data_IF_403797642329
#
_entry.id   IF_403797642329
#
_cell.length_a   1.000
_cell.length_b   1.000
_cell.length_c   1.000
_cell.angle_alpha   90.00
_cell.angle_beta   90.00
_cell.angle_gamma   90.00
#
_symmetry.space_group_name_H-M   'P 1'
#
loop_
_entity.id
_entity.type
_entity.pdbx_description
1 polymer ?
#
# COMPACT_ATOMS: atom_id res chain seq x y z
N UNK A 1 -14.56 -10.65 -8.72
CA UNK A 1 -13.27 -9.48 -8.27
C UNK A 1 -11.89 -9.85 -7.51
N UNK A 2 -11.15 -10.48 -7.41
CA UNK A 2 -10.26 -10.80 -6.47
C UNK A 2 -10.07 -9.40 -5.50
N UNK A 3 -9.54 -9.72 -3.82
CA UNK A 3 -9.00 -9.00 -3.23
C UNK A 3 -7.71 -8.04 -4.14
N UNK A 4 -7.86 -6.60 -3.37
CA UNK A 4 -6.44 -5.99 -3.91
C UNK A 4 -5.21 -6.31 -3.66
N UNK A 5 -4.47 -6.23 -4.25
CA UNK A 5 -3.19 -6.47 -3.70
C UNK A 5 -2.23 -5.06 -2.66
N UNK A 6 -1.85 -5.40 -1.44
CA UNK A 6 -1.52 -4.44 -0.93
C UNK A 6 -0.48 -4.98 0.12
N UNK A 7 0.97 -4.44 -0.05
CA UNK A 7 1.90 -4.83 0.54
C UNK A 7 2.90 -3.77 1.30
N UNK A 8 1.87 -2.95 2.06
CA UNK A 8 2.35 -1.48 2.78
C UNK A 8 2.60 -2.00 3.67
N UNK A 9 2.62 -3.08 4.43
CA UNK A 9 3.41 -3.73 5.60
C UNK A 9 3.84 -4.12 5.78
N UNK A 10 4.80 -4.57 4.52
CA UNK A 10 5.95 -5.55 4.42
C UNK A 10 6.76 -4.44 3.48
N UNK A 11 6.48 -2.83 3.24
CA UNK A 11 7.41 -2.46 2.34
C UNK A 11 9.03 -2.60 3.15
N UNK A 12 9.06 -2.15 4.67
CA UNK A 12 10.12 -1.85 5.14
C UNK A 12 11.20 -3.16 4.40
N UNK A 13 10.22 -4.23 5.07
CA UNK A 13 11.10 -5.66 4.70
C UNK A 13 11.64 -5.71 3.26
N UNK A 14 10.76 -5.43 2.19
CA UNK A 14 11.17 -5.21 1.01
C UNK A 14 11.91 -4.27 0.74
N UNK A 15 11.99 -3.14 0.89
CA UNK A 15 13.09 -2.05 1.04
C UNK A 15 14.27 -2.39 1.32
N UNK A 16 14.50 -3.40 2.52
CA UNK A 16 15.88 -4.17 3.09
C UNK A 16 16.03 -5.46 2.33
N UNK A 17 15.35 -6.20 1.34
CA UNK A 17 15.24 -7.15 0.60
C UNK A 17 15.89 -6.15 -0.62
N UNK A 18 15.96 -5.24 -1.20
CA UNK A 18 16.44 -4.46 -2.30
C UNK A 18 15.77 -4.01 -3.00
N UNK A 19 14.19 -4.24 -2.66
CA UNK A 19 13.59 -3.54 -3.92
C UNK A 19 13.63 -2.32 -3.94
N UNK A 20 13.47 -1.12 -5.17
CA UNK A 20 13.83 0.04 -5.59
C UNK A 20 12.64 0.74 -6.12
N UNK A 21 11.45 0.29 -6.76
CA UNK A 21 10.51 0.80 -6.83
C UNK A 21 8.94 0.31 -6.21
N UNK A 22 8.19 0.64 -6.22
CA UNK A 22 6.33 0.12 -5.38
C UNK A 22 5.87 0.59 -6.90
N UNK A 23 5.09 -0.22 -7.40
CA UNK A 23 3.90 0.09 -8.23
C UNK A 23 2.82 0.92 -7.63
N UNK A 24 2.03 1.55 -7.80
CA UNK A 24 0.82 2.02 -7.89
C UNK A 24 0.40 1.65 -8.77
N UNK A 25 -1.28 1.10 -8.81
CA UNK A 25 -2.03 0.75 -10.14
C UNK A 25 -3.91 1.38 -9.74
N UNK A 26 -3.88 2.20 -10.68
CA UNK A 26 -4.84 3.15 -10.73
C UNK A 26 -6.00 3.56 -11.44
N UNK A 27 -5.92 2.52 -12.28
CA UNK A 27 -6.67 1.70 -13.66
C UNK A 27 -8.61 2.39 -12.85
N UNK A 28 -9.36 3.57 -13.75
CA UNK A 28 -10.14 3.39 -12.97
C UNK A 28 -10.93 4.19 -11.66
N UNK A 29 -9.29 4.08 -10.79
CA UNK A 29 -9.30 4.88 -9.45
C UNK A 29 -9.47 6.57 -9.59
N UNK A 30 -10.28 7.68 -9.03
CA UNK A 30 -10.45 9.15 -8.93
C UNK A 30 -8.85 9.53 -8.60
N UNK A 31 -8.25 10.58 -8.97
CA UNK A 31 -7.32 11.32 -9.01
C UNK A 31 -7.01 11.65 -7.33
N UNK A 32 -7.83 11.72 -6.54
CA UNK A 32 -7.88 11.69 -4.89
C UNK A 32 -7.45 10.66 -3.97
N UNK A 33 -7.86 9.15 -4.86
CA UNK A 33 -7.53 7.90 -4.25
C UNK A 33 -5.70 7.95 -4.77
N UNK A 34 -5.40 8.11 -5.96
CA UNK A 34 -4.01 7.79 -6.29
C UNK A 34 -2.70 8.85 -5.75
N UNK A 35 -3.52 9.74 -5.09
CA UNK A 35 -2.96 10.83 -4.71
C UNK A 35 -2.63 10.65 -3.15
N UNK A 36 -4.04 10.09 -2.50
CA UNK A 36 -3.65 9.18 -0.86
C UNK A 36 -2.91 8.43 -0.83
N UNK A 37 -2.77 6.94 -1.73
CA UNK A 37 -1.67 5.98 -1.93
C UNK A 37 -0.69 6.40 -1.71
N UNK A 38 -0.69 7.06 -2.98
CA UNK A 38 0.77 7.63 -2.94
C UNK A 38 1.54 8.53 -1.91
N UNK A 39 0.42 9.29 -1.30
CA UNK A 39 1.35 10.31 0.52
C UNK A 39 1.32 9.20 0.95
N UNK A 40 0.55 8.23 1.29
CA UNK A 40 0.74 6.58 2.38
C UNK A 40 2.22 6.30 2.07
N UNK A 41 2.14 5.77 0.77
CA UNK A 41 3.28 4.83 0.64
C UNK A 41 4.67 6.04 1.20
N UNK A 42 4.72 7.23 0.52
CA UNK A 42 5.58 8.08 0.97
C UNK A 42 6.19 7.98 2.37
N UNK A 43 5.32 8.78 2.82
CA UNK A 43 5.17 8.46 4.42
C UNK A 43 5.71 7.53 4.94
N UNK A 44 5.33 5.72 5.04
CA UNK A 44 5.99 4.85 5.27
C UNK A 44 7.05 4.26 5.12
N UNK A 45 7.86 4.59 3.86
CA UNK A 45 8.71 5.01 3.27
C UNK A 45 9.85 6.06 3.97
N UNK A 46 9.41 7.56 4.22
CA UNK A 46 10.16 7.99 4.80
C UNK A 46 10.30 7.73 6.03
N UNK A 47 9.57 7.45 6.78
CA UNK A 47 9.60 7.15 8.17
C UNK A 47 9.70 5.55 8.84
N UNK A 48 9.87 4.60 7.93
CA UNK A 48 9.99 3.23 7.94
C UNK A 48 9.66 2.77 8.40
N UNK A 49 7.74 3.39 9.34
CA UNK A 49 6.61 2.90 10.13
C UNK A 49 5.50 3.02 9.14
N UNK A 50 4.47 1.88 9.88
CA UNK A 50 3.10 1.99 9.35
C UNK A 50 2.41 1.93 10.94
N UNK A 51 1.70 3.30 10.58
CA UNK A 51 0.79 3.20 11.92
C UNK A 51 -0.95 3.02 11.48
N UNK A 52 -1.74 3.26 12.42
CA UNK A 52 -3.42 2.75 12.11
C UNK A 52 -3.84 3.91 10.72
N UNK A 53 -3.61 5.29 11.15
CA UNK A 53 -3.69 6.02 10.08
C UNK A 53 -3.61 5.66 8.79
N UNK A 54 -2.41 5.13 8.57
CA UNK A 54 -2.28 4.85 6.84
C UNK A 54 -2.96 3.80 6.55
N UNK A 55 -2.80 2.83 7.79
CA UNK A 55 -4.12 1.68 7.44
C UNK A 55 -5.28 1.83 7.15
N UNK A 56 -5.85 2.86 7.40
CA UNK A 56 -6.94 3.28 7.72
C UNK A 56 -7.33 4.35 6.29
N UNK A 57 -6.57 5.27 6.21
CA UNK A 57 -6.23 6.04 4.94
C UNK A 57 -6.36 4.73 3.55
N UNK A 58 -5.32 3.40 3.33
CA UNK A 58 -5.37 2.49 2.38
C UNK A 58 -6.61 2.20 2.21
N UNK A 59 -7.47 1.21 3.76
CA UNK A 59 -8.50 0.69 3.59
C UNK A 59 -9.78 1.91 3.14
N UNK A 60 -10.06 3.54 3.31
CA UNK A 60 -10.68 4.01 2.95
C UNK A 60 -11.21 3.54 1.39
N UNK A 61 -10.47 3.93 0.14
CA UNK A 61 -10.65 3.21 -0.72
C UNK A 61 -10.99 1.80 -1.57
N UNK A 62 -11.08 0.95 -0.44
CA UNK A 62 -11.44 -0.74 -0.86
C UNK A 62 -12.55 -1.25 -0.17
N UNK A 63 -13.56 -2.11 -1.02
CA UNK A 63 -14.79 -2.56 -0.29
C UNK A 63 -14.61 -3.80 -0.01
N UNK A 64 -13.44 -4.76 -0.39
CA UNK A 64 -13.26 -6.22 -0.68
C UNK A 64 -12.15 -6.74 0.29
N UNK A 65 -11.32 -5.41 0.93
CA UNK A 65 -10.02 -5.86 1.78
C UNK A 65 -9.01 -6.42 1.09
N UNK A 66 -7.65 -6.35 1.63
CA UNK A 66 -6.24 -6.65 1.00
C UNK A 66 -6.40 -8.04 0.99
N UNK A 67 -5.32 -8.65 -0.11
CA UNK A 67 -4.57 -9.82 -0.08
C UNK A 67 -2.90 -9.41 -0.16
N UNK A 68 -1.74 -10.16 0.38
CA UNK A 68 -0.73 -10.09 0.39
C UNK A 68 -0.11 -11.30 -0.30
N UNK A 69 -1.05 -11.95 -1.01
CA UNK A 69 -0.85 -12.91 -2.23
C UNK A 69 0.71 -14.29 -1.78
N UNK A 70 1.72 -13.69 -2.14
CA UNK A 70 2.74 -14.98 -1.62
C UNK A 70 3.50 -14.06 -0.38
N UNK A 71 3.09 -13.28 0.23
CA UNK A 71 3.54 -12.88 1.16
C UNK A 71 2.47 -13.09 2.26
N UNK A 72 3.07 -13.99 2.88
CA UNK A 72 2.11 -14.88 4.00
C UNK A 72 3.07 -14.83 5.36
N UNK A 73 2.90 -14.84 6.33
CA UNK A 73 3.27 -15.04 7.74
C UNK A 73 3.09 -16.80 7.42
#
# INVERSE_FOLDING_TARGET
>A
SPKDLNYSEYMNELVAAGVTSFKVEGRMKKVSYVRQVIGTYRHILDTAHIDSTDADALASGFNRGFSTDYLTD
#
